data_IF_877806353066
#
_entry.id   IF_877806353066
#
_cell.length_a   1.000
_cell.length_b   1.000
_cell.length_c   1.000
_cell.angle_alpha   90.00
_cell.angle_beta   90.00
_cell.angle_gamma   90.00
#
_symmetry.space_group_name_H-M   'P 1'
#
loop_
_entity.id
_entity.type
_entity.pdbx_description
1 polymer ?
#
# COMPACT_ATOMS: atom_id res chain seq x y z
N UNK A 1 28.65 1.46 9.19
CA UNK A 1 27.71 2.82 8.63
C UNK A 1 26.57 1.47 8.19
N UNK A 2 25.31 1.42 8.74
CA UNK A 2 24.42 0.91 8.01
C UNK A 2 24.34 1.10 6.60
N UNK A 3 23.93 0.86 5.35
CA UNK A 3 23.97 1.55 4.22
C UNK A 3 22.69 1.98 4.11
N UNK A 4 21.83 2.66 4.81
CA UNK A 4 20.94 2.50 4.66
C UNK A 4 19.45 1.56 4.36
N UNK A 5 19.97 0.59 4.29
CA UNK A 5 19.00 -0.43 4.32
C UNK A 5 18.32 -1.09 5.54
N UNK A 6 17.09 -1.02 5.34
CA UNK A 6 16.20 -1.73 6.20
C UNK A 6 16.69 -2.94 6.76
N UNK A 7 16.88 -2.86 8.24
CA UNK A 7 17.04 -4.21 9.03
C UNK A 7 15.81 -4.45 9.37
N UNK A 8 14.78 -5.44 9.17
CA UNK A 8 14.50 -6.40 9.77
C UNK A 8 14.20 -6.79 11.30
N UNK A 9 16.00 -7.04 11.57
CA UNK A 9 16.03 -7.27 12.70
C UNK A 9 15.28 -7.09 13.90
N UNK A 10 14.88 -7.98 15.20
CA UNK A 10 14.03 -7.25 16.34
C UNK A 10 13.12 -6.18 15.54
N UNK A 11 12.48 -5.98 14.90
CA UNK A 11 10.97 -5.57 14.81
C UNK A 11 10.14 -6.25 15.85
N UNK A 12 10.14 -7.24 15.60
CA UNK A 12 9.04 -8.06 16.59
C UNK A 12 9.34 -9.13 17.69
N UNK A 13 9.24 -8.34 18.78
CA UNK A 13 9.91 -9.25 19.70
C UNK A 13 8.27 -10.18 20.05
N UNK A 14 8.76 -12.10 20.66
CA UNK A 14 8.11 -12.96 21.10
C UNK A 14 8.07 -13.10 22.55
N UNK A 15 7.21 -12.97 23.25
CA UNK A 15 7.37 -13.23 24.64
C UNK A 15 6.43 -14.60 24.83
N UNK A 16 7.23 -15.80 24.20
CA UNK A 16 5.85 -16.63 24.37
C UNK A 16 5.54 -17.45 25.78
N UNK A 17 6.20 -16.89 26.85
CA UNK A 17 5.70 -17.26 28.21
C UNK A 17 4.50 -16.23 28.86
N UNK A 18 4.74 -15.37 27.85
CA UNK A 18 3.58 -14.48 28.42
C UNK A 18 2.93 -13.97 27.07
N UNK A 19 2.76 -15.22 26.16
CA UNK A 19 1.69 -15.17 25.27
C UNK A 19 1.42 -13.70 24.55
N UNK A 20 2.70 -13.08 24.75
CA UNK A 20 2.65 -11.33 24.03
C UNK A 20 3.67 -11.29 22.57
N UNK A 21 2.80 -10.82 21.60
CA UNK A 21 4.36 -10.18 21.19
C UNK A 21 4.22 -8.55 20.91
N UNK A 22 5.19 -7.97 20.94
CA UNK A 22 5.39 -6.46 20.61
C UNK A 22 6.08 -6.27 19.55
N UNK A 23 5.99 -4.85 19.00
CA UNK A 23 6.41 -4.44 18.10
C UNK A 23 7.86 -3.87 18.84
N UNK A 24 9.12 -3.46 18.15
CA UNK A 24 9.94 -2.56 18.67
C UNK A 24 9.93 -1.04 19.32
N UNK A 25 8.81 -0.36 19.20
CA UNK A 25 8.31 0.64 19.53
C UNK A 25 7.54 0.51 21.03
N UNK A 26 7.39 -1.11 21.45
CA UNK A 26 6.81 -1.74 22.57
C UNK A 26 5.03 -2.07 22.81
N UNK A 27 4.70 -1.28 21.39
CA UNK A 27 3.36 -1.81 21.25
C UNK A 27 2.77 -3.04 20.99
N UNK A 28 1.88 -3.80 21.47
CA UNK A 28 1.41 -4.81 21.59
C UNK A 28 0.70 -5.34 20.11
N UNK A 29 1.06 -6.80 19.57
CA UNK A 29 0.78 -6.65 18.36
C UNK A 29 -0.26 -8.30 18.55
N UNK A 30 -1.16 -8.06 17.41
CA UNK A 30 -1.66 -9.84 17.31
C UNK A 30 -1.48 -10.38 15.87
N UNK A 31 -0.89 -11.40 16.03
CA UNK A 31 -0.83 -12.23 14.39
C UNK A 31 -2.09 -12.70 14.44
N UNK A 32 -2.44 -12.20 13.01
CA UNK A 32 -4.04 -13.19 12.44
C UNK A 32 -3.36 -13.86 11.62
N UNK A 33 -4.01 -15.07 11.22
CA UNK A 33 -4.13 -16.12 9.75
C UNK A 33 -5.10 -15.19 9.28
N UNK A 34 -4.47 -15.27 7.75
CA UNK A 34 -4.87 -14.87 6.22
C UNK A 34 -6.72 -14.86 6.47
N UNK A 35 -7.36 -16.10 6.50
CA UNK A 35 -8.83 -16.20 6.69
C UNK A 35 -9.44 -15.61 7.32
N UNK A 36 -9.14 -15.06 8.33
CA UNK A 36 -9.56 -14.40 9.01
C UNK A 36 -9.29 -12.92 9.24
N UNK A 37 -7.98 -12.68 8.75
CA UNK A 37 -7.81 -11.29 8.30
C UNK A 37 -8.80 -11.11 6.70
N UNK A 38 -9.55 -11.78 5.78
CA UNK A 38 -10.17 -11.44 4.81
C UNK A 38 -11.48 -11.57 5.27
N UNK A 39 -12.46 -12.38 6.40
CA UNK A 39 -13.45 -12.37 7.40
C UNK A 39 -13.88 -11.22 7.18
N UNK A 40 -12.90 -10.39 7.81
CA UNK A 40 -13.04 -9.09 8.76
C UNK A 40 -12.70 -7.89 7.70
N UNK A 41 -12.10 -8.19 6.46
CA UNK A 41 -12.30 -6.79 5.48
C UNK A 41 -13.71 -7.48 4.25
N UNK A 42 -13.73 -8.98 4.38
CA UNK A 42 -15.18 -8.70 3.57
C UNK A 42 -16.33 -8.60 4.46
N UNK A 43 -16.11 -8.49 6.11
CA UNK A 43 -17.49 -8.14 6.70
C UNK A 43 -17.46 -6.09 6.38
N UNK A 44 -16.48 -5.22 6.86
CA UNK A 44 -16.38 -4.39 6.20
C UNK A 44 -16.85 -3.55 4.65
N UNK A 45 -15.79 -4.40 3.78
CA UNK A 45 -16.15 -4.10 2.35
C UNK A 45 -17.89 -4.61 2.01
N UNK A 46 -18.73 -5.27 2.68
CA UNK A 46 -20.21 -5.14 2.02
C UNK A 46 -20.76 -4.37 2.74
N UNK A 47 -20.41 -3.13 3.49
CA UNK A 47 -21.21 -1.87 3.17
C UNK A 47 -20.17 -0.80 2.63
N UNK A 48 -19.81 -1.18 1.89
CA UNK A 48 -19.42 -0.21 0.89
C UNK A 48 -17.73 0.48 1.50
N UNK A 49 -17.54 0.47 2.99
CA UNK A 49 -16.61 1.09 3.60
C UNK A 49 -15.28 0.54 4.06
N UNK A 50 -14.35 0.99 2.82
CA UNK A 50 -13.02 0.76 3.09
C UNK A 50 -12.46 2.05 3.77
N UNK A 51 -12.58 2.36 4.24
CA UNK A 51 -12.35 3.24 5.35
C UNK A 51 -11.17 1.81 6.27
N UNK A 52 -11.42 1.33 7.19
CA UNK A 52 -10.99 0.40 7.89
C UNK A 52 -9.53 0.27 7.46
N UNK A 53 -9.44 -0.24 5.82
CA UNK A 53 -8.16 -0.40 4.84
C UNK A 53 -7.62 0.48 4.61
N UNK A 54 -8.00 1.64 4.50
CA UNK A 54 -7.03 3.05 4.04
C UNK A 54 -6.79 3.03 5.48
N UNK A 55 -6.96 3.17 6.77
CA UNK A 55 -6.55 3.46 7.69
C UNK A 55 -5.84 2.58 8.39
N UNK A 56 -5.60 1.59 7.88
CA UNK A 56 -4.87 0.44 8.28
C UNK A 56 -3.36 0.88 7.29
N UNK A 57 -3.25 1.40 5.55
CA UNK A 57 -2.78 1.89 4.66
C UNK A 57 -1.99 2.73 5.54
N UNK A 58 -2.58 4.06 6.17
CA UNK A 58 -1.75 4.93 6.75
C UNK A 58 -1.01 5.05 7.86
N UNK A 59 -1.62 3.55 8.74
CA UNK A 59 -0.37 3.05 9.85
C UNK A 59 0.63 2.58 9.19
N UNK A 60 0.33 1.51 8.26
CA UNK A 60 1.46 1.15 7.37
C UNK A 60 2.82 2.71 7.01
N UNK A 61 1.97 3.44 6.28
CA UNK A 61 3.07 4.82 6.10
C UNK A 61 3.55 5.75 6.86
N UNK A 62 3.04 5.60 8.36
CA UNK A 62 3.79 5.81 9.32
C UNK A 62 4.89 4.84 10.20
N UNK A 63 4.68 3.44 9.63
CA UNK A 63 5.85 2.53 9.90
C UNK A 63 6.77 3.00 8.96
N UNK A 64 6.58 3.14 7.36
CA UNK A 64 7.37 3.53 6.80
C UNK A 64 8.33 4.63 6.47
N UNK A 65 7.33 5.92 7.67
CA UNK A 65 8.26 7.20 7.92
C UNK A 65 8.84 6.77 9.10
N UNK A 66 8.45 6.85 10.05
CA UNK A 66 9.11 6.17 11.16
C UNK A 66 10.27 5.71 11.36
N UNK A 67 10.34 4.26 10.20
CA UNK A 67 11.97 3.79 10.06
C UNK A 67 12.98 4.02 9.41
N UNK A 68 12.72 5.35 8.39
CA UNK A 68 13.55 5.84 7.71
C UNK A 68 14.80 6.68 8.82
N UNK A 69 15.91 7.06 8.32
CA UNK A 69 17.47 6.96 9.20
C UNK A 69 17.47 8.68 9.02
N UNK A 70 16.30 9.55 8.43
CA UNK A 70 16.53 11.01 8.18
C UNK A 70 15.00 11.23 6.95
N UNK A 71 14.66 12.37 7.26
CA UNK A 71 13.34 12.77 6.81
C UNK A 71 13.15 12.67 5.35
N UNK A 72 12.00 11.93 4.83
CA UNK A 72 11.94 11.50 3.46
C UNK A 72 11.93 12.62 2.51
N UNK A 73 11.75 13.95 2.78
CA UNK A 73 12.12 15.18 2.13
C UNK A 73 13.50 15.06 1.63
N UNK A 74 14.54 14.66 2.44
CA UNK A 74 15.46 14.53 2.05
C UNK A 74 16.26 13.31 1.07
N UNK A 75 15.93 12.41 1.32
CA UNK A 75 16.11 11.16 0.74
C UNK A 75 15.48 11.33 -1.37
N UNK A 76 15.99 10.18 -1.69
CA UNK A 76 15.23 9.83 -3.14
C UNK A 76 14.17 9.36 -2.75
N UNK A 77 13.06 9.31 -3.81
CA UNK A 77 11.97 8.46 -4.41
C UNK A 77 11.94 7.08 -3.78
N UNK A 78 13.41 6.66 -4.66
CA UNK A 78 14.13 5.41 -4.76
C UNK A 78 14.52 4.72 -3.41
N UNK A 79 14.82 5.38 -2.44
CA UNK A 79 14.83 5.08 -0.84
C UNK A 79 13.54 4.31 0.11
N UNK A 80 12.90 5.91 -0.28
CA UNK A 80 11.19 5.49 0.70
C UNK A 80 10.47 4.65 -0.15
N UNK A 81 10.44 4.75 -1.27
CA UNK A 81 9.99 3.52 -1.68
C UNK A 81 10.26 1.96 -1.78
N UNK A 82 11.52 1.37 -1.35
CA UNK A 82 12.42 0.75 -1.65
C UNK A 82 11.83 0.06 0.43
N UNK A 83 12.09 1.51 1.30
CA UNK A 83 11.85 0.88 2.56
C UNK A 83 9.54 0.91 2.87
N UNK A 84 9.09 1.46 1.99
CA UNK A 84 7.67 0.80 1.67
C UNK A 84 7.69 -0.38 1.32
N UNK A 85 7.93 -0.96 0.36
CA UNK A 85 8.46 -2.58 0.26
C UNK A 85 9.26 -3.19 1.05
N UNK A 86 9.83 -2.54 1.91
CA UNK A 86 10.34 -3.52 3.33
C UNK A 86 9.55 -3.43 4.61
N UNK A 87 8.80 -2.71 4.80
CA UNK A 87 7.50 -2.98 5.54
C UNK A 87 6.56 -3.10 5.39
N UNK A 88 5.98 -3.36 4.04
CA UNK A 88 4.71 -4.24 3.54
C UNK A 88 5.35 -5.62 3.69
N UNK A 89 6.25 -6.12 3.08
CA UNK A 89 6.77 -7.50 3.46
C UNK A 89 6.69 -7.91 5.06
N UNK A 90 7.07 -6.73 5.65
CA UNK A 90 7.36 -7.18 6.94
C UNK A 90 5.71 -7.63 7.91
N UNK A 91 4.87 -7.05 7.49
CA UNK A 91 3.24 -6.83 7.96
C UNK A 91 2.89 -7.89 7.53
N UNK A 92 3.16 -8.39 6.32
CA UNK A 92 2.32 -9.66 5.73
C UNK A 92 1.99 -9.60 4.38
N UNK A 93 1.79 -7.80 4.08
CA UNK A 93 0.94 -7.94 3.08
C UNK A 93 1.21 -8.07 1.30
N UNK A 94 2.08 -9.02 1.61
CA UNK A 94 2.86 -9.33 0.62
C UNK A 94 4.14 -8.56 -0.08
N UNK A 95 4.51 -8.60 -1.31
CA UNK A 95 5.81 -8.27 -2.17
C UNK A 95 5.19 -6.40 -3.03
N UNK A 96 5.98 -5.63 -2.58
CA UNK A 96 5.77 -4.17 -3.23
C UNK A 96 6.66 -3.92 -4.66
N UNK A 97 6.33 -3.32 -5.84
CA UNK A 97 7.60 -3.34 -6.10
C UNK A 97 7.03 -2.05 -6.88
N UNK A 98 7.43 -1.62 -7.94
CA UNK A 98 7.11 0.14 -8.97
C UNK A 98 7.81 -0.13 -10.26
N UNK A 99 6.65 0.08 -10.79
CA UNK A 99 6.95 0.26 -12.33
C UNK A 99 6.90 1.79 -12.78
N UNK A 100 7.65 2.31 -13.48
CA UNK A 100 7.14 3.18 -14.01
C UNK A 100 7.01 3.69 -15.81
N UNK A 101 5.61 3.99 -16.02
CA UNK A 101 5.21 4.10 -17.07
C UNK A 101 4.49 5.47 -17.31
N UNK A 102 5.99 5.91 -18.38
CA UNK A 102 5.75 7.24 -18.75
C UNK A 102 5.84 8.07 -17.52
N UNK A 103 4.58 9.10 -17.50
CA UNK A 103 4.50 10.18 -16.36
C UNK A 103 3.70 9.37 -14.95
N UNK A 104 3.30 8.05 -15.11
CA UNK A 104 2.41 7.37 -14.16
C UNK A 104 3.29 6.48 -13.38
N UNK A 105 3.07 6.54 -12.00
CA UNK A 105 4.01 5.48 -11.27
C UNK A 105 2.59 4.15 -10.84
N UNK A 106 3.03 3.01 -11.30
CA UNK A 106 2.09 2.08 -10.99
C UNK A 106 2.69 1.35 -10.16
N UNK A 107 2.17 0.97 -9.20
CA UNK A 107 2.49 -0.14 -7.84
C UNK A 107 2.14 -1.72 -8.38
N UNK A 108 3.02 -2.51 -8.22
CA UNK A 108 2.94 -4.23 -8.21
C UNK A 108 2.59 -4.44 -6.77
N UNK A 109 1.68 -5.32 -6.30
CA UNK A 109 1.69 -6.00 -5.08
C UNK A 109 1.47 -7.25 -5.07
N UNK A 110 2.29 -8.10 -5.49
CA UNK A 110 2.28 -9.59 -5.10
C UNK A 110 1.66 -10.30 -3.63
N UNK A 111 1.58 -11.71 -4.16
CA UNK A 111 1.38 -12.33 -2.74
C UNK A 111 0.72 -11.48 -1.40
N UNK A 112 0.11 -10.59 -1.76
CA UNK A 112 -1.25 -9.90 -0.99
C UNK A 112 -2.13 -11.01 -0.43
N UNK A 113 -3.14 -10.97 1.04
CA UNK A 113 -3.99 -11.63 1.21
C UNK A 113 -4.52 -11.23 0.39
N UNK A 114 -5.76 -12.35 -0.37
CA UNK A 114 -6.76 -11.88 -0.45
C UNK A 114 -8.39 -11.17 -0.21
N UNK A 115 -8.66 -9.76 -0.27
CA UNK A 115 -9.41 -9.38 0.43
C UNK A 115 -10.66 -9.35 -0.27
N UNK A 116 -11.01 -9.48 -1.36
CA UNK A 116 -11.89 -8.49 -2.40
C UNK A 116 -11.71 -8.67 -3.83
N UNK A 117 -12.76 -9.45 -4.61
CA UNK A 117 -12.73 -9.68 -5.56
C UNK A 117 -11.80 -8.78 -7.00
N UNK A 118 -12.81 -7.34 -6.48
CA UNK A 118 -12.44 -6.21 -7.68
C UNK A 118 -11.43 -5.63 -7.02
N UNK A 119 -10.20 -5.85 -6.08
CA UNK A 119 -9.04 -5.59 -5.51
C UNK A 119 -9.32 -4.03 -4.53
N UNK A 120 -10.35 -3.55 -4.42
CA UNK A 120 -10.51 -2.44 -3.73
C UNK A 120 -10.00 -2.45 -2.27
N UNK A 121 -9.83 -3.11 -1.77
CA UNK A 121 -9.44 -3.12 -0.53
C UNK A 121 -7.74 -3.65 -0.39
N UNK A 122 -7.36 -3.62 -1.31
CA UNK A 122 -5.78 -3.89 -1.79
C UNK A 122 -5.89 -2.11 -2.33
N UNK A 123 -6.44 -1.69 -3.15
CA UNK A 123 -6.48 -0.51 -3.38
C UNK A 123 -6.60 0.78 -1.79
N UNK A 124 -7.47 0.32 -1.17
CA UNK A 124 -7.72 1.36 -0.38
C UNK A 124 -6.32 1.29 0.58
N UNK A 125 -5.79 0.13 0.77
CA UNK A 125 -4.43 0.09 2.16
C UNK A 125 -3.66 0.78 1.25
N UNK A 126 -2.99 0.67 -0.20
CA UNK A 126 -1.94 1.10 -0.87
C UNK A 126 -2.11 2.35 -0.94
N UNK A 127 -3.57 3.44 -0.84
CA UNK A 127 -4.30 4.96 -1.10
C UNK A 127 -3.41 5.55 0.15
N UNK A 128 -4.15 4.71 1.53
CA UNK A 128 -3.99 5.28 2.70
C UNK A 128 -2.12 5.38 2.66
N UNK A 129 -1.53 4.05 2.98
CA UNK A 129 0.19 4.13 2.75
C UNK A 129 0.78 5.54 2.03
N UNK A 130 0.65 5.36 0.80
CA UNK A 130 0.83 6.72 -0.06
C UNK A 130 0.42 7.71 0.00
N UNK A 131 -0.79 7.94 0.82
CA UNK A 131 -1.37 9.30 1.01
C UNK A 131 -0.62 9.62 2.28
N UNK A 132 -0.26 9.25 3.24
CA UNK A 132 0.54 9.29 3.89
C UNK A 132 2.29 9.73 3.67
N UNK A 133 2.62 8.64 3.10
CA UNK A 133 4.31 8.54 2.76
C UNK A 133 4.68 10.08 1.99
N UNK A 134 3.38 10.08 1.13
CA UNK A 134 3.58 11.55 0.53
C UNK A 134 3.07 12.88 0.97
N UNK A 135 2.45 12.97 1.89
CA UNK A 135 1.17 13.62 2.72
C UNK A 135 0.25 14.61 1.83
N UNK A 136 -0.30 13.81 0.72
CA UNK A 136 -0.61 14.44 -0.29
C UNK A 136 -2.23 13.55 -0.64
N UNK A 137 -3.30 13.55 -0.74
CA UNK A 137 -4.54 12.94 -1.29
C UNK A 137 -4.07 12.06 -2.26
N UNK A 138 -3.90 10.55 -2.41
CA UNK A 138 -3.47 10.15 -3.60
C UNK A 138 -4.77 8.63 -3.65
N UNK A 139 -4.87 8.26 -4.32
CA UNK A 139 -5.44 6.83 -4.79
C UNK A 139 -4.14 5.96 -5.51
N UNK A 140 -5.02 4.87 -4.95
CA UNK A 140 -4.36 3.36 -5.92
C UNK A 140 -5.40 2.79 -6.77
N UNK A 141 -5.72 2.80 -8.12
CA UNK A 141 -6.80 1.91 -8.91
C UNK A 141 -6.50 0.70 -9.64
N UNK A 142 -7.10 -0.11 -9.13
CA UNK A 142 -6.62 -1.61 -9.80
C UNK A 142 -6.67 -1.43 -11.43
N UNK A 143 -5.74 -2.40 -11.66
CA UNK A 143 -5.02 -2.05 -13.22
C UNK A 143 -5.01 -3.53 -13.89
N UNK A 144 -5.45 -4.39 -12.91
CA UNK A 144 -5.18 -6.03 -13.28
C UNK A 144 -4.00 -6.74 -12.88
N UNK A 145 -3.83 -7.77 -12.84
CA UNK A 145 -2.29 -8.61 -12.26
C UNK A 145 -1.46 -8.08 -11.31
N UNK A 146 -2.55 -8.01 -10.48
CA UNK A 146 -1.76 -7.32 -9.37
C UNK A 146 -1.05 -6.15 -9.36
N UNK A 147 -1.78 -5.24 -10.45
CA UNK A 147 -0.99 -3.91 -10.15
C UNK A 147 -2.14 -2.72 -10.20
N UNK A 148 -1.51 -1.43 -9.62
CA UNK A 148 -2.29 -0.29 -9.07
C UNK A 148 -1.83 0.53 -9.73
N UNK A 149 -2.69 1.82 -10.19
CA UNK A 149 -1.80 2.95 -10.93
C UNK A 149 -1.89 4.11 -9.80
N UNK A 150 -1.35 4.68 -9.21
CA UNK A 150 -0.91 5.47 -8.26
C UNK A 150 -1.39 6.97 -9.16
N UNK A 151 -2.92 7.86 -8.39
CA UNK A 151 -3.45 8.53 -9.27
C UNK A 151 -3.94 9.79 -8.02
N UNK A 152 -4.03 11.16 -8.46
CA UNK A 152 -4.56 11.96 -7.77
C UNK A 152 -5.73 11.73 -7.18
N UNK A 153 -6.43 12.06 -5.96
CA UNK A 153 -8.00 11.21 -5.30
C UNK A 153 -9.03 11.87 -6.16
N UNK A 154 -8.89 12.95 -7.22
CA UNK A 154 -9.75 13.85 -7.90
C UNK A 154 -10.15 13.18 -8.79
N UNK A 155 -9.20 12.09 -9.44
CA UNK A 155 -9.42 11.51 -10.95
C UNK A 155 -9.78 10.09 -10.56
N UNK A 156 -9.97 9.32 -9.29
CA UNK A 156 -9.44 7.92 -9.35
C UNK A 156 -10.60 7.00 -9.35
N UNK A 157 -12.41 8.30 -9.74
CA UNK A 157 -13.21 7.40 -10.01
C UNK A 157 -13.38 7.42 -11.21
N UNK A 158 -12.58 8.36 -11.88
CA UNK A 158 -12.38 8.10 -13.46
C UNK A 158 -12.24 7.31 -13.74
N UNK A 159 -10.84 6.90 -13.45
CA UNK A 159 -9.82 5.57 -13.81
C UNK A 159 -10.38 4.70 -13.38
N UNK A 160 -10.97 4.26 -12.45
CA UNK A 160 -11.82 3.41 -12.30
C UNK A 160 -13.18 2.85 -12.94
N UNK A 161 -13.67 3.67 -13.61
CA UNK A 161 -14.59 3.40 -14.40
C UNK A 161 -13.77 3.25 -15.53
N UNK A 162 -12.67 3.38 -15.98
CA UNK A 162 -12.31 2.94 -17.51
C UNK A 162 -11.72 1.29 -17.35
N UNK A 163 -11.60 1.05 -16.05
CA UNK A 163 -10.81 0.14 -15.96
C UNK A 163 -12.27 -0.76 -16.38
N UNK A 164 -13.32 -0.42 -15.02
CA UNK A 164 -14.96 -1.36 -15.19
C UNK A 164 -14.97 -1.30 -16.85
N UNK A 165 -14.68 -0.52 -17.53
CA UNK A 165 -14.65 -0.38 -19.47
C UNK A 165 -14.41 -1.64 -19.74
N UNK A 166 -13.18 -1.85 -19.38
CA UNK A 166 -12.28 -2.56 -19.72
C UNK A 166 -11.13 -2.18 -20.64
N UNK A 167 -10.90 -1.09 -20.50
CA UNK A 167 -9.75 -0.32 -20.29
C UNK A 167 -7.90 -1.22 -19.69
N UNK A 168 -6.90 -1.33 -20.48
CA UNK A 168 -5.82 -1.90 -19.85
C UNK A 168 -4.86 -0.85 -19.29
N UNK A 169 -4.38 -1.34 -18.80
CA UNK A 169 -3.26 -0.47 -18.53
C UNK A 169 -2.42 0.66 -19.26
N UNK A 170 -2.05 0.17 -20.46
CA UNK A 170 -1.64 1.18 -21.37
C UNK A 170 -2.87 2.17 -22.03
N UNK A 171 -3.48 1.86 -22.11
CA UNK A 171 -4.53 2.51 -22.70
C UNK A 171 -5.07 3.69 -21.03
N UNK A 172 -5.20 2.84 -20.23
CA UNK A 172 -5.49 4.15 -18.93
C UNK A 172 -4.65 5.18 -18.70
N UNK A 173 -2.88 4.65 -19.40
CA UNK A 173 -2.02 5.78 -19.03
C UNK A 173 -2.40 6.61 -20.33
N UNK A 174 -2.44 6.50 -21.23
CA UNK A 174 -2.82 7.24 -22.65
C UNK A 174 -4.07 8.26 -22.36
N UNK A 175 -4.70 7.81 -21.68
CA UNK A 175 -6.01 8.69 -21.48
C UNK A 175 -5.55 9.52 -20.34
N UNK A 176 -4.71 9.31 -19.18
CA UNK A 176 -4.02 10.58 -18.42
C UNK A 176 -3.81 11.34 -18.90
N UNK A 177 -2.43 10.72 -19.94
CA UNK A 177 -1.88 11.74 -20.44
C UNK A 177 -2.63 13.07 -21.57
N UNK A 178 -3.84 12.41 -21.91
CA UNK A 178 -4.29 13.18 -23.15
C UNK A 178 -5.27 14.26 -22.19
N UNK A 179 -5.49 13.69 -20.76
CA UNK A 179 -6.21 14.89 -20.10
C UNK A 179 -5.38 15.48 -19.11
N UNK A 180 -4.25 15.50 -18.67
CA UNK A 180 -3.31 16.43 -18.67
C UNK A 180 -2.68 17.49 -19.84
N UNK A 181 -2.93 17.23 -21.06
CA UNK A 181 -2.06 18.31 -22.01
C UNK A 181 -3.76 19.22 -23.02
N UNK A 182 -4.87 18.50 -21.98
CA UNK A 182 -6.08 19.78 -22.24
C UNK A 182 -6.45 20.44 -21.21
#
# INVERSE_FOLDING_TARGET
MHDGRFDPSGFYEFNLTGGMVRARTGERVVILSEDVLSSLVAAAARDGDLTPLRRLGELLGVQVLGGLDRPASVLSPEAVLGHASAVTALFGWGRLAFERWGSALVIVLRDKPELDEDELGAAALLGGMFSEISQRQVSCVPTGDSKFIMVDFEVAETVWGWFKDGADLPAIVGMLDAKRAS
#
